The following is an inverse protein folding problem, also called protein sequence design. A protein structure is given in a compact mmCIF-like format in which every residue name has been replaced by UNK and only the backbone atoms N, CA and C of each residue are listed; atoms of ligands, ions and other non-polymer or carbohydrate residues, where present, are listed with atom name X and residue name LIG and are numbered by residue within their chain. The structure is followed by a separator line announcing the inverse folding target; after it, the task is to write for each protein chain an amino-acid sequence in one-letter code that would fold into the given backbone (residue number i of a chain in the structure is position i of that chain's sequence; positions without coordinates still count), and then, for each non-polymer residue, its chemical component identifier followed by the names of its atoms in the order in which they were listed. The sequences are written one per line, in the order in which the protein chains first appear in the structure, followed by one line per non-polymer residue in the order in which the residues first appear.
data_IF_198898404041
#
_entry.id   IF_198898404041
#
_cell.length_a   1.000
_cell.length_b   1.000
_cell.length_c   1.000
_cell.angle_alpha   90.00
_cell.angle_beta   90.00
_cell.angle_gamma   90.00
#
_symmetry.space_group_name_H-M   'P 1'
#
loop_
_entity.id
_entity.type
_entity.pdbx_description
1 polymer ?
#
# COMPACT_ATOMS: atom_id res chain seq x y z
N UNK A 1 -8.01 29.05 -20.34
CA UNK A 1 -8.70 30.03 -19.44
C UNK A 1 -9.48 31.02 -20.14
N UNK A 2 -10.93 31.55 -19.78
CA UNK A 2 -11.42 32.18 -20.52
C UNK A 2 -10.74 33.73 -20.40
N UNK A 3 -9.89 33.69 -19.36
CA UNK A 3 -9.43 35.07 -19.16
C UNK A 3 -7.86 35.39 -19.62
N UNK A 4 -7.52 34.76 -20.44
CA UNK A 4 -6.24 34.35 -21.07
C UNK A 4 -5.28 35.70 -21.38
N UNK A 5 -6.38 36.63 -22.28
CA UNK A 5 -5.94 37.78 -22.35
C UNK A 5 -5.24 38.85 -21.07
N UNK A 6 -6.02 38.49 -20.06
CA UNK A 6 -6.10 39.46 -18.80
C UNK A 6 -5.00 38.75 -18.11
N UNK A 7 -4.89 38.13 -18.34
CA UNK A 7 -3.30 36.93 -17.55
C UNK A 7 -2.09 37.63 -18.59
N UNK A 8 -2.31 37.30 -20.02
CA UNK A 8 -1.26 37.41 -20.29
C UNK A 8 -0.67 39.30 -20.21
N UNK A 9 -1.39 40.46 -20.47
CA UNK A 9 -1.45 41.40 -20.47
C UNK A 9 -1.61 42.17 -18.97
N UNK A 10 -1.45 41.53 -17.76
CA UNK A 10 -1.78 42.12 -16.90
C UNK A 10 -2.40 43.26 -16.70
N UNK A 11 -3.72 43.22 -17.82
CA UNK A 11 -4.74 44.26 -17.20
C UNK A 11 -5.67 44.22 -16.25
N UNK A 12 -5.82 45.33 -15.84
CA UNK A 12 -6.56 45.66 -14.63
C UNK A 12 -8.41 45.40 -14.92
N UNK A 13 -8.69 43.83 -14.43
CA UNK A 13 -9.64 43.56 -14.53
C UNK A 13 -11.39 44.47 -14.02
N UNK A 14 -11.87 44.97 -15.12
CA UNK A 14 -13.67 45.64 -14.81
C UNK A 14 -13.90 44.56 -13.21
N UNK A 15 -14.78 45.11 -12.70
CA UNK A 15 -15.81 44.75 -11.62
C UNK A 15 -16.40 43.49 -12.23
N UNK A 16 -17.31 43.73 -13.68
CA UNK A 16 -18.14 42.52 -13.90
C UNK A 16 -16.88 41.53 -14.08
N UNK A 17 -15.92 41.74 -14.87
CA UNK A 17 -14.88 40.71 -15.16
C UNK A 17 -14.02 40.02 -13.63
N UNK A 18 -13.86 40.75 -12.78
CA UNK A 18 -13.68 40.22 -11.50
C UNK A 18 -14.67 39.27 -10.62
N UNK A 19 -16.05 39.70 -11.10
CA UNK A 19 -17.18 38.97 -10.61
C UNK A 19 -16.90 37.34 -11.70
N UNK A 20 -17.27 37.71 -12.74
CA UNK A 20 -16.53 36.10 -13.66
C UNK A 20 -15.34 35.34 -12.99
N UNK A 21 -14.48 36.29 -13.01
CA UNK A 21 -13.24 35.22 -12.41
C UNK A 21 -13.43 34.66 -11.22
N UNK A 22 -14.00 35.27 -10.29
CA UNK A 22 -14.87 34.71 -9.06
C UNK A 22 -15.46 33.50 -9.30
N UNK A 23 -16.61 33.82 -10.15
CA UNK A 23 -17.03 32.32 -10.46
C UNK A 23 -16.56 30.88 -10.89
N UNK A 24 -16.29 31.85 -11.89
CA UNK A 24 -14.57 30.94 -12.87
C UNK A 24 -13.80 29.70 -11.79
N UNK A 25 -13.20 30.34 -10.82
CA UNK A 25 -12.19 30.10 -9.45
C UNK A 25 -13.01 28.93 -9.11
N UNK A 26 -14.27 29.51 -8.40
CA UNK A 26 -15.34 28.46 -7.23
C UNK A 26 -15.73 27.48 -8.31
N UNK A 27 -15.96 27.46 -9.63
CA UNK A 27 -16.02 26.69 -10.16
C UNK A 27 -14.93 25.37 -10.82
N UNK A 28 -13.96 25.97 -10.55
CA UNK A 28 -12.66 25.35 -10.90
C UNK A 28 -12.08 24.73 -9.10
N UNK A 29 -12.40 25.58 -8.65
CA UNK A 29 -12.46 25.03 -7.18
C UNK A 29 -12.79 24.02 -6.75
N UNK A 30 -14.24 23.39 -6.89
CA UNK A 30 -15.24 22.87 -6.76
C UNK A 30 -14.90 21.27 -7.74
N UNK A 31 -14.54 21.48 -8.91
CA UNK A 31 -13.67 20.13 -9.62
C UNK A 31 -12.85 19.92 -9.08
N UNK A 32 -11.55 20.62 -8.71
CA UNK A 32 -10.65 20.32 -7.72
C UNK A 32 -10.88 19.27 -6.37
N UNK A 33 -11.76 19.94 -5.83
CA UNK A 33 -12.18 18.99 -4.35
C UNK A 33 -12.92 17.89 -5.06
N UNK A 34 -13.68 18.11 -6.08
CA UNK A 34 -14.28 16.53 -6.52
C UNK A 34 -13.37 15.61 -6.99
N UNK A 35 -11.78 16.09 -7.83
CA UNK A 35 -11.43 15.24 -8.28
C UNK A 35 -10.51 14.40 -7.28
N UNK A 36 -10.22 15.10 -5.93
CA UNK A 36 -9.58 15.18 -4.95
C UNK A 36 -10.29 13.73 -4.39
N UNK A 37 -11.35 13.97 -3.83
CA UNK A 37 -12.55 13.10 -3.34
C UNK A 37 -12.47 11.83 -4.50
N UNK A 38 -12.32 12.20 -5.83
CA UNK A 38 -11.87 10.58 -6.47
C UNK A 38 -10.79 10.04 -6.48
N UNK A 39 -10.02 11.02 -6.52
CA UNK A 39 -8.58 9.69 -5.96
C UNK A 39 -8.74 8.82 -4.74
N UNK A 40 -8.74 9.83 -3.86
CA UNK A 40 -8.79 9.20 -2.52
C UNK A 40 -9.34 7.94 -2.44
N UNK A 41 -10.77 7.82 -3.18
CA UNK A 41 -11.66 6.85 -3.04
C UNK A 41 -10.86 5.91 -4.37
N UNK A 42 -10.52 6.37 -5.39
CA UNK A 42 -10.03 5.12 -5.93
C UNK A 42 -8.50 4.33 -5.53
N UNK A 43 -7.72 5.37 -4.81
CA UNK A 43 -6.62 5.00 -4.15
C UNK A 43 -7.27 4.01 -2.98
N UNK A 44 -8.55 4.04 -2.23
CA UNK A 44 -8.61 3.30 -0.89
C UNK A 44 -9.06 1.75 -1.74
N UNK A 45 -9.59 1.51 -2.98
CA UNK A 45 -10.46 0.72 -3.98
C UNK A 45 -9.02 0.03 -4.12
N UNK A 46 -8.18 0.26 -4.58
CA UNK A 46 -6.76 0.21 -4.54
C UNK A 46 -6.01 -1.06 -4.24
N UNK A 47 -6.24 0.37 -2.42
CA UNK A 47 -5.67 -0.89 -1.40
C UNK A 47 -6.65 -2.17 -1.21
N UNK A 48 -7.54 -2.24 -1.19
CA UNK A 48 -8.42 -3.39 -0.93
C UNK A 48 -8.19 -4.47 -2.02
N UNK A 49 -8.18 -4.16 -3.34
CA UNK A 49 -7.99 -4.87 -4.63
C UNK A 49 -6.32 -5.39 -3.99
N UNK A 50 -5.70 -4.68 -3.91
CA UNK A 50 -3.94 -5.74 -3.42
C UNK A 50 -4.12 -6.29 -1.98
N UNK A 51 -4.72 -6.04 -0.91
CA UNK A 51 -5.20 -6.49 0.07
C UNK A 51 -5.35 -8.00 -0.58
N UNK A 52 -6.86 -8.31 -1.17
CA UNK A 52 -7.66 -9.34 -1.64
C UNK A 52 -6.57 -10.29 -2.68
N UNK A 53 -5.72 -9.89 -3.14
CA UNK A 53 -4.61 -10.63 -4.61
C UNK A 53 -3.54 -10.76 -3.35
N UNK A 54 -3.25 -10.34 -2.14
CA UNK A 54 -1.90 -10.83 -1.60
C UNK A 54 -2.38 -11.85 -0.38
N UNK A 55 -3.74 -11.90 -0.46
CA UNK A 55 -3.91 -12.96 0.38
C UNK A 55 -4.46 -14.36 -0.49
N UNK A 56 -4.83 -13.95 -1.87
CA UNK A 56 -4.85 -15.01 -2.75
C UNK A 56 -3.60 -15.65 -2.64
N UNK A 57 -2.90 -14.65 -3.21
CA UNK A 57 -1.48 -15.32 -3.18
C UNK A 57 -0.79 -16.30 -2.44
N UNK A 58 -0.53 -15.39 -1.28
CA UNK A 58 -0.31 -16.11 -0.02
C UNK A 58 -1.01 -17.85 -0.01
N UNK A 59 -2.29 -18.06 -0.21
CA UNK A 59 -2.83 -19.04 -0.23
C UNK A 59 -1.84 -20.39 -1.22
N UNK A 60 -1.90 -20.02 -2.58
CA UNK A 60 -0.88 -20.58 -3.07
C UNK A 60 0.31 -20.85 -3.03
N UNK A 61 1.05 -19.98 -2.19
CA UNK A 61 2.03 -19.89 -2.21
C UNK A 61 2.65 -21.26 -2.16
N UNK A 62 3.82 -21.63 -2.24
CA UNK A 62 4.71 -22.85 -2.90
C UNK A 62 5.09 -23.37 -1.31
N UNK A 63 5.55 -21.86 -0.62
CA UNK A 63 6.15 -22.55 0.62
C UNK A 63 5.14 -23.44 1.36
N UNK A 64 3.87 -23.25 1.42
CA UNK A 64 2.44 -24.08 2.46
C UNK A 64 2.09 -24.87 2.00
N UNK A 65 3.39 -25.82 0.91
CA UNK A 65 2.92 -27.17 -0.09
C UNK A 65 4.45 -27.85 0.63
N UNK A 66 5.20 -27.00 1.30
CA UNK A 66 6.40 -27.75 1.68
C UNK A 66 6.23 -28.99 2.40
N UNK A 67 6.16 -29.85 2.47
CA UNK A 67 6.59 -30.89 3.64
C UNK A 67 7.18 -30.01 4.87
N UNK A 68 6.73 -30.56 6.37
CA UNK A 68 7.32 -30.28 7.35
C UNK A 68 8.82 -30.63 7.66
N UNK A 69 9.21 -31.58 6.79
CA UNK A 69 10.86 -31.64 7.00
C UNK A 69 11.38 -30.67 6.39
N UNK A 70 11.42 -30.49 4.72
CA UNK A 70 11.84 -29.38 3.93
C UNK A 70 11.94 -27.97 4.60
N UNK A 71 10.87 -27.72 5.32
CA UNK A 71 10.65 -26.61 6.08
C UNK A 71 11.58 -26.80 7.17
N UNK A 72 11.60 -27.57 7.56
CA UNK A 72 12.62 -27.64 8.99
C UNK A 72 13.94 -27.44 8.65
N UNK A 73 14.45 -28.40 7.67
CA UNK A 73 15.79 -27.98 7.48
C UNK A 73 16.33 -27.21 6.69
N UNK A 74 15.31 -26.00 6.05
CA UNK A 74 15.29 -24.67 5.78
C UNK A 74 15.53 -23.51 7.14
N UNK A 75 15.09 -23.93 7.95
CA UNK A 75 15.17 -23.70 9.18
C UNK A 75 16.25 -23.53 10.02
N UNK A 76 16.82 -24.52 9.88
CA UNK A 76 18.06 -25.15 10.65
C UNK A 76 19.25 -24.35 9.37
N UNK A 77 19.29 -24.58 8.54
CA UNK A 77 20.19 -23.36 7.70
C UNK A 77 20.18 -22.40 8.05
N UNK A 78 18.86 -21.34 8.37
CA UNK A 78 18.91 -20.55 8.44
C UNK A 78 19.08 -20.04 9.99
N UNK A 79 19.46 -20.81 10.80
CA UNK A 79 19.60 -20.92 12.21
C UNK A 79 21.06 -19.97 12.58
N UNK A 80 21.80 -20.13 11.39
CA UNK A 80 23.31 -20.20 11.94
C UNK A 80 23.17 -18.47 11.39
N UNK A 81 22.33 -17.44 10.83
CA UNK A 81 22.58 -15.82 10.27
C UNK A 81 22.36 -15.28 12.11
N UNK A 82 23.22 -14.77 12.09
CA UNK A 82 23.43 -13.98 13.25
C UNK A 82 21.82 -13.20 13.21
N UNK A 83 21.14 -12.79 13.95
CA UNK A 83 19.70 -12.37 14.55
C UNK A 83 19.59 -11.86 15.86
N UNK A 84 18.54 -10.94 15.89
CA UNK A 84 18.51 -10.29 16.95
C UNK A 84 17.52 -11.29 18.08
N UNK A 85 16.80 -12.08 16.98
CA UNK A 85 16.02 -12.89 17.72
C UNK A 85 16.64 -14.24 17.62
N UNK A 86 15.63 -15.29 18.76
CA UNK A 86 15.90 -16.61 18.19
C UNK A 86 15.23 -16.73 17.42
N UNK A 87 15.66 -17.89 16.24
CA UNK A 87 14.56 -18.36 14.84
C UNK A 87 13.56 -19.06 15.48
N UNK A 88 13.15 -19.35 16.27
CA UNK A 88 12.09 -20.35 16.49
C UNK A 88 10.93 -18.82 16.90
N UNK A 89 11.04 -17.90 17.32
CA UNK A 89 10.36 -16.50 17.37
C UNK A 89 10.43 -15.89 15.76
N UNK A 90 11.45 -15.67 15.30
CA UNK A 90 11.47 -15.54 13.98
C UNK A 90 10.31 -16.20 12.98
N UNK A 91 10.36 -17.56 12.87
CA UNK A 91 9.53 -18.15 11.99
C UNK A 91 8.06 -18.26 12.34
N UNK A 92 8.18 -18.50 13.69
CA UNK A 92 6.59 -18.23 14.57
C UNK A 92 5.81 -17.42 14.16
N UNK A 93 6.30 -15.91 13.97
CA UNK A 93 5.36 -14.91 13.69
C UNK A 93 4.86 -15.03 12.33
N UNK A 94 5.54 -15.72 11.58
CA UNK A 94 5.34 -16.04 9.76
C UNK A 94 3.36 -16.51 9.67
N UNK A 95 3.61 -18.18 10.47
CA UNK A 95 2.27 -18.92 10.26
C UNK A 95 2.15 -19.51 11.10
N UNK A 96 0.80 -20.53 11.62
CA UNK A 96 1.18 -21.31 12.43
C UNK A 96 1.40 -22.56 12.33
N UNK A 97 1.52 -22.58 11.01
CA UNK A 97 2.41 -24.27 10.74
C UNK A 97 3.67 -23.93 10.75
N UNK A 98 4.44 -22.85 10.54
CA UNK A 98 5.86 -22.38 10.74
C UNK A 98 6.11 -22.45 12.22
N UNK A 99 5.23 -22.05 12.91
CA UNK A 99 5.32 -21.79 14.61
C UNK A 99 5.45 -23.23 15.07
N UNK A 100 4.73 -24.22 14.75
CA UNK A 100 4.47 -25.78 14.87
C UNK A 100 5.77 -26.35 14.79
N UNK A 101 6.23 -26.04 13.42
CA UNK A 101 7.54 -26.89 13.40
C UNK A 101 8.79 -26.20 14.01
N UNK A 102 8.95 -25.06 13.70
CA UNK A 102 9.92 -24.20 14.55
C UNK A 102 10.06 -24.37 16.39
N UNK A 103 9.03 -24.95 17.12
CA UNK A 103 8.76 -25.57 18.53
C UNK A 103 9.11 -26.90 18.35
N UNK A 104 8.96 -27.48 17.15
CA UNK A 104 9.24 -29.01 17.05
C UNK A 104 10.72 -29.34 16.94
N UNK A 105 11.35 -28.13 16.56
CA UNK A 105 12.98 -28.87 16.54
C UNK A 105 13.88 -28.47 17.04
N UNK A 106 14.40 -28.99 18.30
CA UNK A 106 15.26 -28.52 19.63
C UNK A 106 16.60 -28.18 18.94
N UNK A 107 17.20 -28.01 17.59
CA UNK A 107 18.50 -27.29 17.17
C UNK A 107 18.26 -25.81 16.44
N UNK A 108 17.16 -25.17 17.41
CA UNK A 108 16.62 -23.77 16.76
C UNK A 108 16.97 -22.94 18.41
N UNK A 109 17.21 -23.73 19.19
CA UNK A 109 17.14 -23.34 20.29
C UNK A 109 18.24 -23.43 21.04
#
# INVERSE_FOLDING_TARGET
SPFQSLIAHQILPTPSETAAIHDFLRATDAEIERRESDIARLLCEVEELRRSSHRHKAIIHPIRRLPSEILGEIFQQLNDVEAEKPAPLIFGEVCRQWRAIALSLPSLW
#
